data_IF_695481572426
#
_entry.id   IF_695481572426
#
_cell.length_a   1.000
_cell.length_b   1.000
_cell.length_c   1.000
_cell.angle_alpha   90.00
_cell.angle_beta   90.00
_cell.angle_gamma   90.00
#
_symmetry.space_group_name_H-M   'P 1'
#
loop_
_entity.id
_entity.type
_entity.pdbx_description
1 polymer ?
#
# COMPACT_ATOMS: atom_id res chain seq x y z
N UNK A 1 -4.45 12.76 -7.56
CA UNK A 1 -4.33 12.43 -8.68
C UNK A 1 -4.07 11.19 -9.21
N UNK A 2 -3.02 10.53 -8.91
CA UNK A 2 -2.80 8.72 -9.16
C UNK A 2 -3.91 8.04 -8.60
N UNK A 3 -4.81 8.37 -7.56
CA UNK A 3 -5.55 7.59 -7.39
C UNK A 3 -7.61 8.37 -8.09
N UNK A 4 -7.00 9.33 -8.75
CA UNK A 4 -8.47 10.02 -9.25
C UNK A 4 -9.15 10.94 -8.28
N UNK A 5 -8.57 11.15 -7.22
CA UNK A 5 -9.09 12.04 -5.84
C UNK A 5 -9.87 13.55 -6.57
N UNK A 6 -8.44 13.80 -6.79
CA UNK A 6 -7.58 15.46 -7.36
C UNK A 6 -7.40 15.32 -8.77
N UNK A 7 -8.62 16.03 -9.64
CA UNK A 7 -7.99 16.19 -11.01
C UNK A 7 -6.62 17.02 -11.15
N UNK A 8 -6.06 16.84 -12.21
CA UNK A 8 -4.82 17.64 -12.41
C UNK A 8 -5.57 19.26 -13.14
N UNK A 9 -4.63 20.36 -12.74
CA UNK A 9 -5.25 21.54 -13.54
C UNK A 9 -5.17 21.73 -15.11
N UNK A 10 -4.19 21.05 -15.46
CA UNK A 10 -3.69 20.65 -16.43
C UNK A 10 -2.83 19.23 -16.89
N UNK A 11 -2.99 18.90 -17.93
CA UNK A 11 -2.57 17.40 -18.47
C UNK A 11 -3.13 16.50 -18.39
N UNK A 12 -2.37 15.31 -18.15
CA UNK A 12 -3.69 14.15 -18.43
C UNK A 12 -2.37 13.00 -17.39
N UNK A 13 -3.17 11.75 -16.73
CA UNK A 13 -2.92 11.38 -15.94
C UNK A 13 -2.94 9.63 -16.49
N UNK A 14 -2.22 9.06 -16.70
CA UNK A 14 -2.33 7.80 -17.74
C UNK A 14 -1.55 6.10 -16.22
N UNK A 15 -2.42 5.52 -16.25
CA UNK A 15 -1.73 4.45 -15.98
C UNK A 15 -2.13 3.31 -16.53
N UNK A 16 -1.03 2.65 -17.02
CA UNK A 16 -1.49 1.42 -17.97
C UNK A 16 -1.94 1.53 -19.34
N UNK A 17 -1.25 2.54 -19.91
CA UNK A 17 -1.71 3.21 -20.93
C UNK A 17 -3.77 3.97 -20.66
N UNK A 18 -3.97 3.87 -20.06
CA UNK A 18 -5.38 4.35 -19.63
C UNK A 18 -5.78 5.52 -18.77
N UNK A 19 -6.17 6.82 -19.51
CA UNK A 19 -6.16 7.77 -18.23
C UNK A 19 -7.60 7.82 -17.30
N UNK A 20 -6.85 7.94 -16.45
CA UNK A 20 -7.54 7.94 -15.19
C UNK A 20 -8.96 8.80 -14.74
N UNK A 21 -8.73 9.75 -15.75
CA UNK A 21 -9.95 11.13 -15.33
C UNK A 21 -11.35 10.24 -16.22
N UNK A 22 -10.89 9.47 -17.12
CA UNK A 22 -12.55 8.55 -17.41
C UNK A 22 -12.95 7.83 -16.88
N UNK A 23 -14.06 7.72 -16.18
CA UNK A 23 -14.75 7.17 -15.09
C UNK A 23 -15.00 5.24 -15.61
N UNK A 24 -14.58 4.85 -16.88
CA UNK A 24 -14.97 3.52 -17.00
C UNK A 24 -13.44 2.60 -16.98
N UNK A 25 -12.51 3.53 -17.34
CA UNK A 25 -10.59 3.48 -16.57
C UNK A 25 -11.13 3.58 -15.14
N UNK A 26 -11.35 4.56 -14.76
CA UNK A 26 -11.02 4.44 -13.45
C UNK A 26 -11.13 3.49 -12.49
N UNK A 27 -12.43 3.19 -12.50
CA UNK A 27 -12.89 1.67 -11.42
C UNK A 27 -11.98 0.82 -11.93
N UNK A 28 -11.71 0.39 -13.10
CA UNK A 28 -10.91 -1.06 -13.45
C UNK A 28 -9.14 -0.89 -13.26
N UNK A 29 -8.46 0.71 -12.84
CA UNK A 29 -7.61 0.95 -12.25
C UNK A 29 -7.41 1.05 -11.21
N UNK A 30 -8.38 1.46 -10.62
CA UNK A 30 -8.28 1.23 -9.28
C UNK A 30 -8.36 -0.10 -8.09
N UNK A 31 -9.08 -0.71 -8.95
CA UNK A 31 -9.28 -2.64 -8.49
C UNK A 31 -7.98 -2.85 -8.24
N UNK A 32 -6.59 -2.16 -9.22
CA UNK A 32 -5.41 -2.93 -9.41
C UNK A 32 -4.28 -2.17 -8.45
N UNK A 33 -5.06 -0.74 -8.40
CA UNK A 33 -4.01 0.16 -7.64
C UNK A 33 -3.99 0.14 -5.86
N UNK A 34 -3.15 -0.04 -5.06
CA UNK A 34 -3.26 0.14 -3.64
C UNK A 34 -2.58 1.31 -2.93
N UNK A 35 -2.04 1.51 -1.75
CA UNK A 35 -1.51 2.11 -1.31
C UNK A 35 -1.32 2.20 0.33
N UNK A 36 -0.19 2.78 0.78
CA UNK A 36 0.08 3.28 2.27
C UNK A 36 0.22 4.82 2.70
N UNK A 37 0.13 5.42 3.47
CA UNK A 37 0.25 6.22 4.02
C UNK A 37 -0.16 6.03 5.39
N UNK A 38 0.69 7.16 6.24
CA UNK A 38 0.65 7.62 7.44
C UNK A 38 -0.69 8.41 8.05
N UNK A 39 -1.39 8.91 7.30
CA UNK A 39 -2.60 9.54 7.37
C UNK A 39 -3.35 9.39 7.39
N UNK A 40 -3.55 7.82 6.49
CA UNK A 40 -4.77 6.87 6.52
C UNK A 40 -5.03 6.00 7.39
N UNK A 41 -5.89 6.26 8.46
CA UNK A 41 -5.76 4.92 9.24
C UNK A 41 -7.54 4.18 9.26
N UNK A 42 -7.20 2.92 9.29
CA UNK A 42 -8.11 1.73 9.53
C UNK A 42 -9.28 2.04 10.09
N UNK A 43 -10.52 1.58 10.25
CA UNK A 43 -11.58 1.56 10.92
C UNK A 43 -10.94 0.55 12.55
N UNK A 44 -11.12 1.59 13.48
CA UNK A 44 -10.51 1.56 14.49
C UNK A 44 -11.18 0.59 15.57
N UNK A 45 -12.46 0.55 15.21
CA UNK A 45 -13.40 -0.21 16.00
C UNK A 45 -13.39 -1.64 15.48
N UNK A 46 -13.17 -2.06 14.91
CA UNK A 46 -13.01 -3.46 13.80
C UNK A 46 -11.87 -3.86 13.54
N UNK A 47 -11.79 -5.61 14.51
CA UNK A 47 -10.46 -6.25 14.20
C UNK A 47 -9.58 -6.13 13.50
N UNK A 48 -8.28 -6.88 13.42
CA UNK A 48 -7.62 -6.77 12.17
C UNK A 48 -8.34 -7.51 11.07
N UNK A 49 -8.70 -9.29 11.42
CA UNK A 49 -9.95 -9.77 10.77
C UNK A 49 -10.79 -9.38 9.80
N UNK A 50 -11.91 -8.79 10.61
CA UNK A 50 -12.64 -7.30 10.14
C UNK A 50 -12.39 -6.84 8.98
N UNK A 51 -11.46 -6.12 9.38
CA UNK A 51 -10.91 -4.67 8.37
C UNK A 51 -10.61 -5.54 6.86
N UNK A 52 -9.53 -6.72 7.22
CA UNK A 52 -9.51 -7.38 5.62
C UNK A 52 -10.61 -8.02 4.94
N UNK A 53 -11.11 -8.72 5.73
CA UNK A 53 -12.29 -8.53 5.30
C UNK A 53 -13.50 -8.29 4.10
N UNK A 54 -13.62 -7.01 4.93
CA UNK A 54 -13.90 -5.37 4.41
C UNK A 54 -13.55 -5.20 2.97
N UNK A 55 -12.19 -4.78 3.11
CA UNK A 55 -11.20 -4.23 1.86
C UNK A 55 -10.96 -5.72 1.52
N UNK A 56 -10.95 -6.67 1.58
CA UNK A 56 -10.96 -8.02 0.33
C UNK A 56 -12.12 -7.93 -0.45
N UNK A 57 -13.47 -8.09 0.39
CA UNK A 57 -14.88 -8.08 -0.22
C UNK A 57 -14.78 -7.01 -1.28
N UNK A 58 -14.63 -5.54 -1.03
CA UNK A 58 -14.73 -4.09 -1.79
C UNK A 58 -13.95 -4.47 -3.25
N UNK A 59 -12.66 -5.26 -2.82
CA UNK A 59 -11.29 -5.18 -3.63
C UNK A 59 -12.33 -6.51 -4.75
N UNK A 60 -13.55 -7.24 -4.61
CA UNK A 60 -13.53 -8.57 -5.08
C UNK A 60 -12.22 -10.07 -4.94
N UNK A 61 -12.05 -9.77 -4.02
CA UNK A 61 -10.57 -10.86 -3.65
C UNK A 61 -11.59 -12.47 -3.83
N UNK A 62 -11.16 -12.95 -4.70
CA UNK A 62 -11.09 -14.68 -4.40
C UNK A 62 -10.75 -15.14 -3.42
N UNK A 63 -10.89 -16.22 -2.80
CA UNK A 63 -10.52 -17.04 -1.61
C UNK A 63 -10.20 -16.30 -0.68
N UNK A 64 -11.19 -15.00 -0.46
CA UNK A 64 -10.69 -14.03 0.41
C UNK A 64 -10.10 -14.42 1.75
N UNK A 65 -10.79 -15.80 2.51
CA UNK A 65 -10.17 -16.41 3.86
C UNK A 65 -8.87 -17.01 3.52
N UNK A 66 -8.23 -17.53 2.85
CA UNK A 66 -7.16 -18.06 2.97
C UNK A 66 -6.05 -16.77 2.39
N UNK A 67 -6.31 -16.31 1.33
CA UNK A 67 -5.94 -14.30 1.51
C UNK A 67 -5.23 -13.94 2.78
N UNK A 68 -6.14 -14.03 3.52
CA UNK A 68 -6.43 -12.98 4.72
C UNK A 68 -5.09 -13.49 5.68
N UNK A 69 -5.47 -15.15 5.74
CA UNK A 69 -4.70 -15.81 6.89
C UNK A 69 -3.22 -15.61 6.13
N UNK A 70 -2.73 -15.95 4.87
CA UNK A 70 -1.32 -15.98 4.71
C UNK A 70 -0.60 -14.84 4.88
N UNK A 71 -1.20 -13.53 4.54
CA UNK A 71 -1.13 -12.08 4.50
C UNK A 71 -1.01 -12.09 6.13
N UNK A 72 -1.75 -12.97 7.41
CA UNK A 72 -1.82 -12.31 8.48
C UNK A 72 -0.31 -12.82 9.28
N UNK A 73 -0.05 -14.34 8.77
CA UNK A 73 0.99 -14.99 8.79
C UNK A 73 2.26 -13.95 8.39
N UNK A 74 2.48 -13.89 7.04
CA UNK A 74 3.54 -13.58 6.47
C UNK A 74 3.64 -12.08 7.27
N UNK A 75 3.05 -10.88 7.99
CA UNK A 75 3.34 -10.20 8.60
C UNK A 75 3.03 -10.05 10.06
N UNK A 76 3.34 -11.39 10.75
CA UNK A 76 2.95 -11.91 12.16
C UNK A 76 1.94 -10.70 12.95
N UNK A 77 0.62 -11.35 12.15
CA UNK A 77 -0.67 -10.39 12.91
C UNK A 77 -1.42 -12.12 13.38
N UNK A 78 -0.94 -13.01 13.19
CA UNK A 78 -2.26 -13.82 13.27
C UNK A 78 -2.64 -13.81 15.39
N UNK A 79 -1.68 -13.88 16.06
CA UNK A 79 -1.76 -14.13 17.33
C UNK A 79 -2.72 -12.95 17.63
N UNK A 80 -2.73 -11.66 16.93
CA UNK A 80 -3.39 -9.90 17.18
C UNK A 80 -4.85 -10.32 16.19
N UNK A 81 -5.42 -11.21 15.55
CA UNK A 81 -6.56 -11.14 14.47
C UNK A 81 -7.44 -10.93 15.35
N UNK A 82 -7.98 -11.05 16.35
CA UNK A 82 -8.67 -10.86 16.86
C UNK A 82 -8.84 -9.37 17.66
N UNK A 83 -7.78 -8.83 17.53
CA UNK A 83 -7.70 -7.27 18.35
C UNK A 83 -7.84 -6.69 17.29
N UNK A 84 -9.08 -4.91 18.36
CA UNK A 84 -9.55 -4.30 17.29
C UNK A 84 -7.94 -3.14 16.61
N UNK A 85 -8.29 -2.84 15.52
CA UNK A 85 -7.27 -1.78 15.19
C UNK A 85 -6.89 -0.94 15.59
N UNK A 86 -7.74 0.12 16.54
CA UNK A 86 -7.37 0.77 17.36
C UNK A 86 -6.60 0.98 19.04
N UNK A 87 -6.55 -0.63 19.06
CA UNK A 87 -5.67 -0.96 20.33
C UNK A 87 -4.09 -1.50 19.75
N UNK A 88 -3.62 -1.43 18.56
CA UNK A 88 -2.09 -1.95 18.46
C UNK A 88 -1.20 -0.67 18.46
N UNK A 89 0.13 -1.06 18.66
CA UNK A 89 0.54 -0.35 18.10
C UNK A 89 0.89 0.30 17.22
N UNK A 90 2.29 1.23 16.96
CA UNK A 90 2.58 2.02 15.61
C UNK A 90 2.41 1.05 14.66
N UNK A 91 3.88 0.03 14.94
CA UNK A 91 4.38 -1.26 14.31
C UNK A 91 3.25 -2.04 13.84
N UNK A 92 2.39 -2.40 14.66
CA UNK A 92 1.49 -3.07 15.15
C UNK A 92 0.29 -2.76 13.59
N UNK A 93 -0.21 -1.38 13.56
CA UNK A 93 -1.19 -0.92 12.69
C UNK A 93 -0.43 -0.42 11.25
N UNK A 94 1.28 -0.27 10.83
CA UNK A 94 1.95 -0.62 10.09
C UNK A 94 1.62 -1.57 9.09
N UNK A 95 1.78 -3.27 9.69
CA UNK A 95 1.70 -4.33 9.24
C UNK A 95 0.21 -4.45 8.88
N UNK A 96 -0.74 -3.92 9.59
CA UNK A 96 -1.87 -4.27 9.34
C UNK A 96 -2.34 -3.04 7.88
N UNK A 97 -1.76 -2.46 7.57
CA UNK A 97 -1.81 -1.19 6.66
C UNK A 97 -1.36 -1.49 5.32
N UNK A 98 -0.11 -2.51 5.78
CA UNK A 98 0.43 -3.15 4.35
C UNK A 98 -0.43 -4.56 4.47
N UNK A 99 -0.65 -5.13 5.11
CA UNK A 99 -1.94 -6.22 4.83
C UNK A 99 -2.92 -5.99 3.93
N UNK A 100 -3.49 -4.79 4.21
CA UNK A 100 -4.70 -4.45 3.64
C UNK A 100 -4.44 -3.83 2.08
N UNK A 101 -2.70 -3.35 2.02
CA UNK A 101 -2.66 -2.79 0.42
C UNK A 101 -1.87 -3.94 -0.46
N UNK A 102 -1.81 -5.14 0.30
CA UNK A 102 -1.58 -6.42 -0.54
C UNK A 102 -2.66 -7.45 -1.02
N UNK A 103 -3.62 -7.01 -0.32
CA UNK A 103 -4.89 -7.96 -0.07
C UNK A 103 -5.00 -8.47 -1.49
N UNK A 104 -5.46 -7.31 -2.23
CA UNK A 104 -6.03 -7.32 -3.85
C UNK A 104 -4.88 -7.49 -5.12
N UNK A 105 -3.52 -8.26 -4.59
CA UNK A 105 -2.87 -7.91 -5.56
C UNK A 105 -2.26 -7.07 -6.29
N UNK A 106 -1.98 -5.87 -6.16
CA UNK A 106 -2.02 -5.02 -7.01
C UNK A 106 -0.96 -4.97 -8.02
N UNK A 107 -1.34 -4.26 -9.07
CA UNK A 107 -0.20 -4.02 -10.09
C UNK A 107 0.64 -2.75 -9.70
N UNK A 108 -0.04 -2.21 -9.11
CA UNK A 108 0.63 -0.50 -9.08
C UNK A 108 0.33 -0.67 -7.17
N UNK A 109 1.50 -0.54 -6.69
CA UNK A 109 1.19 -0.14 -5.78
C UNK A 109 2.15 1.39 -4.75
N UNK A 110 1.59 2.40 -4.36
CA UNK A 110 1.88 3.43 -3.90
C UNK A 110 1.99 3.42 -2.03
N UNK A 111 3.55 4.28 -1.97
CA UNK A 111 3.90 4.07 -0.57
C UNK A 111 4.26 5.50 -0.23
N UNK A 112 4.09 6.00 0.78
CA UNK A 112 4.13 7.38 1.32
C UNK A 112 4.52 6.83 3.03
N UNK A 113 5.88 7.51 2.88
CA UNK A 113 6.46 6.68 4.06
C UNK A 113 6.34 5.47 5.06
N UNK A 114 6.05 4.58 3.98
CA UNK A 114 5.60 3.20 4.59
C UNK A 114 6.74 2.82 5.79
N UNK A 115 7.57 3.23 6.31
CA UNK A 115 8.80 2.67 7.40
C UNK A 115 8.79 4.05 8.40
N UNK A 116 7.89 5.13 8.00
CA UNK A 116 8.29 5.99 9.20
C UNK A 116 7.73 5.69 10.33
N UNK A 117 8.55 5.85 11.40
CA UNK A 117 8.22 6.18 12.98
C UNK A 117 8.40 4.70 13.25
N UNK A 118 9.25 3.49 12.55
CA UNK A 118 8.98 2.20 13.08
C UNK A 118 10.27 2.08 13.33
N UNK A 119 10.61 1.21 14.45
CA UNK A 119 12.09 0.53 14.60
C UNK A 119 12.65 -0.12 13.94
N UNK A 120 13.97 0.30 13.60
CA UNK A 120 14.40 -0.75 13.31
C UNK A 120 14.57 -1.44 12.19
N UNK A 121 14.15 -2.83 13.47
CA UNK A 121 14.38 -3.86 12.60
C UNK A 121 12.68 -4.48 12.29
N UNK A 122 11.71 -3.38 12.60
CA UNK A 122 10.34 -3.56 12.02
C UNK A 122 10.72 -2.86 10.65
N UNK A 123 11.18 -1.99 10.19
CA UNK A 123 11.08 -1.31 9.20
C UNK A 123 11.73 -2.34 8.44
N UNK A 124 12.85 -2.47 8.78
CA UNK A 124 13.63 -3.78 7.84
C UNK A 124 12.75 -4.91 6.93
N UNK A 125 12.06 -5.18 8.37
CA UNK A 125 11.49 -5.99 7.73
C UNK A 125 9.88 -5.95 7.06
N UNK A 126 9.02 -5.06 7.33
CA UNK A 126 8.28 -4.22 6.20
C UNK A 126 8.93 -3.98 5.10
N UNK A 127 10.35 -3.79 4.38
CA UNK A 127 10.85 -3.57 3.66
C UNK A 127 11.45 -4.80 2.59
N UNK A 128 11.61 -6.21 3.60
CA UNK A 128 11.53 -7.01 2.96
C UNK A 128 10.42 -7.74 2.67
N UNK A 129 9.25 -7.79 3.17
CA UNK A 129 8.14 -8.28 2.52
C UNK A 129 7.87 -7.31 1.18
N UNK A 130 7.54 -6.12 1.29
CA UNK A 130 7.78 -4.85 -0.12
C UNK A 130 8.74 -5.71 -1.05
N UNK A 131 9.64 -5.42 -1.21
CA UNK A 131 10.37 -6.11 -1.61
C UNK A 131 10.08 -7.74 -2.44
N UNK A 132 9.87 -8.57 -1.98
CA UNK A 132 9.80 -9.67 -2.47
C UNK A 132 8.25 -9.84 -3.13
N UNK A 133 7.12 -9.18 -2.51
CA UNK A 133 5.76 -9.08 -3.01
C UNK A 133 6.31 -8.16 -4.22
N UNK A 134 6.75 -7.65 -4.66
CA UNK A 134 7.37 -6.56 -6.02
C UNK A 134 7.61 -7.47 -6.87
N UNK A 135 8.44 -8.34 -5.98
CA UNK A 135 9.51 -9.19 -7.04
C UNK A 135 8.60 -10.64 -7.72
N UNK A 136 7.94 -11.10 -7.02
CA UNK A 136 7.09 -12.13 -7.31
C UNK A 136 5.55 -11.87 -7.85
N UNK A 137 5.07 -10.73 -7.97
CA UNK A 137 3.93 -10.23 -8.32
C UNK A 137 4.17 -9.36 -9.60
N UNK A 138 5.42 -8.59 -9.88
CA UNK A 138 5.63 -8.05 -11.14
C UNK A 138 4.95 -6.14 -10.73
N UNK A 139 5.01 -6.22 -9.39
CA UNK A 139 4.02 -4.93 -8.84
C UNK A 139 5.31 -3.85 -9.05
N UNK A 140 4.66 -2.79 -9.67
CA UNK A 140 5.20 -1.73 -10.01
C UNK A 140 5.06 -0.53 -8.67
N UNK A 141 6.28 -0.25 -7.81
CA UNK A 141 6.16 0.96 -6.39
C UNK A 141 6.38 1.90 -7.16
N UNK A 142 5.27 2.91 -6.53
CA UNK A 142 5.93 4.53 -6.67
C UNK A 142 5.96 5.08 -4.83
N UNK A 143 7.40 4.75 -4.73
CA UNK A 143 7.35 5.29 -3.21
C UNK A 143 7.96 6.90 -3.02
N UNK A 144 7.25 7.44 -2.36
CA UNK A 144 7.99 8.70 -1.33
C UNK A 144 8.36 8.70 -0.18
N UNK A 145 9.48 8.54 -0.03
CA UNK A 145 10.51 8.81 1.29
C UNK A 145 11.57 9.43 1.23
N UNK A 146 11.84 10.00 2.53
CA UNK A 146 13.19 10.70 3.18
C UNK A 146 14.36 9.94 3.26
N UNK A 147 14.30 8.58 3.85
CA UNK A 147 14.88 7.27 3.98
C UNK A 147 15.59 7.11 3.01
N UNK A 148 16.69 7.18 2.44
CA UNK A 148 18.06 6.63 1.67
C UNK A 148 18.04 5.38 1.90
N UNK A 149 18.24 4.78 2.85
CA UNK A 149 18.36 2.98 2.89
C UNK A 149 17.15 2.68 2.38
N UNK A 150 16.10 3.00 2.45
CA UNK A 150 14.64 2.81 1.78
C UNK A 150 14.20 2.91 0.21
N UNK A 151 14.64 4.20 -0.47
CA UNK A 151 15.05 4.50 -1.47
C UNK A 151 16.00 3.59 -2.19
N UNK A 152 17.08 3.38 -2.10
CA UNK A 152 18.65 2.52 -2.26
C UNK A 152 17.85 1.17 -2.17
N UNK A 153 17.02 0.53 -1.15
CA UNK A 153 16.52 -0.60 -1.48
C UNK A 153 15.79 -0.96 -2.38
N UNK A 154 14.43 -0.51 -2.10
CA UNK A 154 13.29 -0.65 -3.07
C UNK A 154 13.00 -0.14 -4.26
N UNK A 155 13.91 0.48 -5.26
CA UNK A 155 13.68 1.37 -6.15
C UNK A 155 14.77 1.49 -7.09
N UNK A 156 14.57 1.02 -8.35
CA UNK A 156 15.44 1.48 -9.69
C UNK A 156 15.90 2.84 -10.00
N UNK A 157 14.92 3.35 -10.01
CA UNK A 157 15.14 4.96 -10.28
C UNK A 157 14.66 5.88 -9.54
N UNK A 158 15.25 7.21 -9.59
CA UNK A 158 14.82 8.08 -8.39
C UNK A 158 14.27 9.41 -8.55
N UNK A 159 13.40 10.25 -8.84
CA UNK A 159 12.96 11.38 -9.07
C UNK A 159 13.17 12.19 -7.82
N UNK A 160 13.84 13.37 -7.90
CA UNK A 160 14.33 14.65 -7.05
C UNK A 160 12.70 15.49 -7.71
N UNK A 161 12.65 15.78 -6.64
CA UNK A 161 11.30 16.81 -6.94
C UNK A 161 11.36 18.76 -5.38
N UNK A 162 11.66 19.71 -6.42
CA UNK A 162 11.69 20.87 -5.62
C UNK A 162 10.90 21.72 -6.32
N UNK A 163 9.81 22.40 -5.36
CA UNK A 163 8.95 23.64 -5.26
C UNK A 163 8.09 23.06 -6.53
N UNK A 164 7.44 21.50 -6.34
CA UNK A 164 6.61 21.04 -7.49
C UNK A 164 7.50 20.26 -8.69
N UNK A 165 8.41 21.00 -9.35
CA UNK A 165 9.35 20.59 -10.26
C UNK A 165 10.28 19.25 -10.16
N UNK A 166 10.03 18.70 -11.18
CA UNK A 166 11.59 17.64 -11.70
C UNK A 166 12.67 18.08 -11.70
N UNK A 167 13.49 17.59 -10.78
CA UNK A 167 14.77 18.68 -11.00
C UNK A 167 16.00 17.29 -11.60
N UNK A 168 15.91 16.30 -11.07
CA UNK A 168 16.58 15.31 -11.82
C UNK A 168 15.44 14.01 -11.89
#
# INVERSE_FOLDING_TARGET
>A
MMLGLIKPTSGSVFINGKDIENENNRTKILEKVNFISPYVELPKKLTIEENLKVYGKLYGVNNLQNKISDLMKQLNLLEFKKRKTGELSSGQKNRVSLAKALINEPDILLLDEPTASLDPDVGDYVRTIIENFASQKGTTILLASHNMNEVERLCSEVMMMKNGNIID
#
